data_IF_709090523475
#
_entry.id   IF_709090523475
#
_cell.length_a   1.000
_cell.length_b   1.000
_cell.length_c   1.000
_cell.angle_alpha   90.00
_cell.angle_beta   90.00
_cell.angle_gamma   90.00
#
_symmetry.space_group_name_H-M   'P 1'
#
loop_
_entity.id
_entity.type
_entity.pdbx_description
1 polymer ?
#
# COMPACT_ATOMS: atom_id res chain seq x y z
N UNK A 1 30.88 12.59 7.75
CA UNK A 1 30.48 12.48 6.98
C UNK A 1 29.18 12.79 7.15
N UNK A 2 28.30 11.70 7.76
CA UNK A 2 27.17 11.67 7.77
C UNK A 2 26.13 13.19 8.41
N UNK A 3 26.79 13.57 9.45
CA UNK A 3 26.76 14.82 10.02
C UNK A 3 26.52 15.77 9.31
N UNK A 4 27.73 16.05 8.29
CA UNK A 4 27.99 17.27 7.22
C UNK A 4 26.38 17.20 6.02
N UNK A 5 25.84 15.76 5.35
CA UNK A 5 24.79 15.46 4.60
C UNK A 5 24.03 16.01 5.35
N UNK A 6 23.57 15.78 6.50
CA UNK A 6 22.34 15.90 7.14
C UNK A 6 22.19 17.58 7.76
N UNK A 7 23.48 18.15 7.84
CA UNK A 7 23.99 19.35 7.44
C UNK A 7 23.12 20.88 6.53
N UNK A 8 24.00 20.22 5.34
CA UNK A 8 23.09 20.64 4.20
C UNK A 8 21.88 20.03 3.94
N UNK A 9 21.75 18.75 3.62
CA UNK A 9 20.35 18.48 3.53
C UNK A 9 19.39 19.40 4.47
N UNK A 10 19.32 19.71 5.61
CA UNK A 10 18.60 20.79 6.40
C UNK A 10 18.45 21.96 5.36
N UNK A 11 19.47 22.19 5.34
CA UNK A 11 19.56 23.88 4.56
C UNK A 11 18.88 23.92 3.06
N UNK A 12 18.95 22.63 2.18
CA UNK A 12 18.22 22.44 1.46
C UNK A 12 16.61 22.35 1.31
N UNK A 13 16.41 22.52 2.65
CA UNK A 13 15.08 22.07 2.87
C UNK A 13 13.59 23.08 2.65
N UNK A 14 13.19 22.71 1.64
CA UNK A 14 11.62 24.07 1.37
C UNK A 14 10.69 23.37 2.28
N UNK A 15 10.48 22.22 2.02
CA UNK A 15 9.15 22.05 3.60
C UNK A 15 9.34 20.35 3.89
N UNK A 16 8.13 19.97 4.66
CA UNK A 16 8.89 19.00 5.05
C UNK A 16 9.29 17.58 4.54
N UNK A 17 8.75 17.68 3.24
CA UNK A 17 9.47 16.57 2.54
C UNK A 17 9.80 16.94 1.38
N UNK A 18 9.86 18.17 1.01
CA UNK A 18 10.47 18.80 -0.23
C UNK A 18 11.96 19.26 -0.05
N UNK A 19 12.70 18.80 -0.65
CA UNK A 19 14.41 19.58 -0.73
C UNK A 19 14.63 19.76 -2.38
N UNK A 20 15.49 21.25 -2.43
CA UNK A 20 15.93 21.73 -3.80
C UNK A 20 17.32 20.39 -3.49
N UNK A 21 17.27 19.43 -4.05
CA UNK A 21 18.26 18.46 -4.24
C UNK A 21 19.68 19.66 -5.15
N UNK A 22 19.07 20.28 -5.97
CA UNK A 22 19.91 20.63 -7.57
C UNK A 22 21.46 21.47 -6.38
N UNK A 23 20.63 22.41 -5.64
CA UNK A 23 21.22 23.36 -4.61
C UNK A 23 22.38 22.67 -3.77
N UNK A 24 21.99 21.68 -3.29
CA UNK A 24 22.76 20.70 -2.72
C UNK A 24 24.35 20.95 -3.08
N UNK A 25 24.19 20.55 -4.30
CA UNK A 25 26.00 20.81 -4.88
C UNK A 25 26.73 22.07 -4.20
N UNK A 26 25.92 22.94 -4.38
CA UNK A 26 26.71 24.55 -4.53
C UNK A 26 27.10 24.72 -2.55
N UNK A 27 26.35 23.76 -1.57
CA UNK A 27 26.79 23.84 -0.32
C UNK A 27 27.52 22.42 -0.38
N UNK A 28 27.79 21.82 -1.09
CA UNK A 28 29.03 21.08 -0.43
C UNK A 28 29.06 20.03 -2.07
N UNK A 29 30.55 19.67 -2.39
CA UNK A 29 31.10 19.18 -3.39
C UNK A 29 30.12 17.87 -4.16
N UNK A 30 30.58 17.55 -3.02
CA UNK A 30 30.13 15.67 -2.96
C UNK A 30 28.93 15.51 -2.55
N UNK A 31 28.08 16.23 -2.31
CA UNK A 31 26.43 15.81 -1.32
C UNK A 31 25.67 14.98 -2.31
N UNK A 32 25.67 14.93 -3.44
CA UNK A 32 24.87 14.08 -4.22
C UNK A 32 25.14 12.28 -3.99
N UNK A 33 26.61 12.26 -4.47
CA UNK A 33 27.40 10.86 -4.27
C UNK A 33 26.93 11.02 -2.71
N UNK A 34 26.80 11.37 -1.36
CA UNK A 34 26.63 10.79 -0.26
C UNK A 34 25.26 10.73 -0.24
N UNK A 35 24.54 11.57 -1.01
CA UNK A 35 23.32 10.96 -0.87
C UNK A 35 23.11 9.66 -1.38
N UNK A 36 23.49 9.37 -2.61
CA UNK A 36 23.44 7.93 -3.36
C UNK A 36 23.73 6.72 -2.25
N UNK A 37 25.16 7.63 -1.10
CA UNK A 37 25.41 5.61 -0.07
C UNK A 37 24.61 6.07 1.23
N UNK A 38 24.66 7.75 1.62
CA UNK A 38 23.21 7.60 2.49
C UNK A 38 21.87 7.29 2.70
N UNK A 39 21.27 7.16 1.22
CA UNK A 39 20.08 7.28 1.13
C UNK A 39 19.48 8.57 1.44
N UNK A 40 17.82 8.32 1.28
CA UNK A 40 17.39 9.60 2.11
C UNK A 40 16.95 9.16 3.42
N UNK A 41 17.79 9.46 4.18
CA UNK A 41 17.89 9.50 5.67
C UNK A 41 16.67 10.66 6.40
N UNK A 42 15.69 10.30 6.99
CA UNK A 42 14.95 11.00 7.37
C UNK A 42 15.46 12.08 8.26
N UNK A 43 15.21 13.40 8.36
CA UNK A 43 16.07 14.68 9.43
C UNK A 43 15.21 14.26 10.69
N UNK A 44 15.62 13.62 11.49
CA UNK A 44 14.71 13.41 12.53
C UNK A 44 14.60 15.07 13.36
N UNK A 45 13.53 15.20 13.44
CA UNK A 45 12.82 16.95 13.74
C UNK A 45 13.91 17.39 14.96
N UNK A 46 14.26 18.05 14.02
CA UNK A 46 15.66 18.92 15.12
C UNK A 46 14.85 19.67 16.53
N UNK A 47 14.79 19.48 17.61
CA UNK A 47 14.10 19.53 18.81
C UNK A 47 14.24 21.07 18.74
N UNK A 48 12.99 21.68 17.91
CA UNK A 48 12.57 23.40 18.32
C UNK A 48 12.14 23.01 19.68
N UNK A 49 11.90 24.22 20.65
CA UNK A 49 11.70 24.17 21.81
C UNK A 49 10.42 23.72 22.00
N UNK A 50 10.45 22.94 23.07
CA UNK A 50 9.61 22.31 24.05
C UNK A 50 8.59 23.89 24.31
N UNK A 51 7.66 23.79 23.68
CA UNK A 51 6.53 24.41 24.04
C UNK A 51 5.62 23.41 24.23
N UNK A 52 5.87 23.03 25.70
CA UNK A 52 4.09 22.63 26.44
C UNK A 52 3.54 22.42 25.96
N UNK A 53 3.01 21.51 25.73
CA UNK A 53 2.56 20.33 26.98
C UNK A 53 1.37 20.81 27.31
N UNK A 54 0.50 20.94 26.26
CA UNK A 54 -1.23 20.51 27.36
C UNK A 54 -1.69 20.58 25.99
N UNK A 55 -1.77 19.86 24.97
CA UNK A 55 -3.15 18.61 24.88
C UNK A 55 -3.36 17.91 25.92
N UNK A 56 -4.27 18.70 27.08
CA UNK A 56 -5.07 18.16 28.01
C UNK A 56 -6.47 17.69 27.17
N UNK A 57 -6.52 16.82 26.88
CA UNK A 57 -7.84 16.39 26.53
C UNK A 57 -8.34 16.72 27.83
N UNK A 58 -9.09 17.79 28.06
CA UNK A 58 -10.03 18.08 28.58
C UNK A 58 -11.29 17.22 28.13
N UNK A 59 -11.41 16.20 28.55
CA UNK A 59 -12.91 15.43 28.03
C UNK A 59 -13.52 16.87 29.30
N UNK A 60 -14.19 17.46 28.72
CA UNK A 60 -15.11 18.42 29.16
C UNK A 60 -16.38 16.84 29.44
N UNK A 61 -16.06 16.42 30.14
CA UNK A 61 -17.08 15.57 30.93
C UNK A 61 -18.53 17.11 31.73
N UNK A 62 -18.65 17.45 30.24
CA UNK A 62 -20.43 18.22 30.67
C UNK A 62 -20.78 16.87 31.06
N UNK A 63 -21.05 16.74 32.28
CA UNK A 63 -22.01 16.33 33.56
C UNK A 63 -23.44 17.23 33.50
N UNK A 64 -24.00 16.76 32.21
CA UNK A 64 -25.04 17.23 31.55
C UNK A 64 -26.06 15.58 32.50
N UNK A 65 -26.06 16.50 33.84
CA UNK A 65 -26.99 16.57 35.10
C UNK A 65 -28.00 16.62 33.87
N UNK A 66 -28.80 15.19 33.33
CA UNK A 66 -29.99 15.05 33.04
C UNK A 66 -30.84 15.80 34.95
N UNK A 67 -31.28 16.03 35.12
CA UNK A 67 -31.96 16.79 36.22
C UNK A 67 -33.09 15.56 36.02
N UNK A 68 -33.04 14.81 37.24
CA UNK A 68 -33.62 14.19 37.97
C UNK A 68 -34.86 15.22 38.07
N UNK A 69 -36.13 14.79 36.99
CA UNK A 69 -37.28 15.70 37.19
C UNK A 69 -38.20 14.70 38.61
N UNK A 70 -37.28 15.49 39.72
CA UNK A 70 -38.39 16.10 40.98
C UNK A 70 -39.65 16.32 40.25
N UNK A 71 -40.57 14.52 39.98
CA UNK A 71 -41.90 14.47 39.88
C UNK A 71 -41.88 15.52 41.86
N UNK A 72 -41.78 16.51 41.57
CA UNK A 72 -43.00 17.30 42.69
C UNK A 72 -43.85 16.78 42.55
N UNK A 73 -44.17 15.41 43.12
CA UNK A 73 -45.51 15.35 43.68
C UNK A 73 -46.16 16.56 44.27
N UNK A 74 -46.80 17.91 43.73
CA UNK A 74 -47.48 18.64 44.30
C UNK A 74 -48.69 17.78 44.90
N UNK A 75 -48.74 17.24 46.13
CA UNK A 75 -49.94 16.66 46.67
C UNK A 75 -50.68 18.16 46.77
N UNK A 76 -51.21 18.51 45.52
CA UNK A 76 -52.87 19.18 45.71
C UNK A 76 -53.37 18.39 47.13
N UNK A 77 -53.09 18.89 48.11
CA UNK A 77 -53.84 18.90 49.44
C UNK A 77 -54.99 18.96 48.81
N UNK A 78 -56.33 18.90 48.14
CA UNK A 78 -57.91 19.02 48.16
C UNK A 78 -58.45 19.12 49.60
N UNK A 79 -57.42 20.10 49.70
CA UNK A 79 -58.43 20.48 51.10
C UNK A 79 -59.59 21.13 51.28
N UNK A 80 -60.32 20.08 50.76
CA UNK A 80 -62.02 20.48 50.28
C UNK A 80 -62.82 19.80 50.88
N UNK A 81 -62.39 19.30 52.67
CA UNK A 81 -63.55 18.90 53.69
C UNK A 81 -64.12 19.35 54.26
N UNK A 82 -64.63 20.88 54.00
CA UNK A 82 -64.81 22.34 55.14
C UNK A 82 -66.58 22.46 54.57
N UNK A 83 -66.54 22.27 53.18
CA UNK A 83 -68.04 22.91 52.80
C UNK A 83 -69.20 21.93 52.70
N UNK A 84 -69.21 20.64 53.17
CA UNK A 84 -70.23 19.68 53.02
C UNK A 84 -70.92 19.53 53.96
N UNK A 85 -70.74 19.61 55.10
CA UNK A 85 -71.52 19.69 56.29
C UNK A 85 -72.33 20.80 56.45
N UNK A 86 -72.52 22.26 56.17
CA UNK A 86 -73.01 23.28 56.29
C UNK A 86 -74.21 23.23 55.09
N UNK A 87 -74.00 22.55 53.85
CA UNK A 87 -75.10 22.63 53.33
C UNK A 87 -75.96 21.46 53.02
N UNK A 88 -75.49 20.75 54.13
CA UNK A 88 -76.45 19.64 54.57
C UNK A 88 -77.72 19.95 55.64
N UNK A 89 -76.74 20.63 56.43
CA UNK A 89 -77.63 21.53 57.60
C UNK A 89 -78.72 22.71 57.01
N UNK A 90 -78.01 23.28 55.97
CA UNK A 90 -79.23 24.13 55.30
C UNK A 90 -80.40 23.44 54.95
N UNK A 91 -80.58 22.06 53.48
CA UNK A 91 -81.07 22.01 53.18
C UNK A 91 -82.31 20.77 53.84
N UNK A 92 -81.84 20.86 55.29
CA UNK A 92 -82.52 20.45 56.56
C UNK A 92 -83.63 21.19 57.07
N UNK A 93 -83.12 22.19 57.18
CA UNK A 93 -84.31 23.86 57.60
C UNK A 93 -85.04 24.30 56.18
N UNK A 94 -85.21 23.99 55.34
CA UNK A 94 -85.48 24.53 54.13
C UNK A 94 -86.39 23.66 53.45
N UNK A 95 -87.79 23.47 53.81
CA UNK A 95 -88.72 22.83 53.34
C UNK A 95 -89.72 23.33 52.06
N UNK A 96 -89.55 24.02 51.00
CA UNK A 96 -89.85 24.29 49.83
C UNK A 96 -89.00 23.80 48.93
N UNK A 97 -89.57 23.46 47.40
CA UNK A 97 -89.50 22.33 46.45
C UNK A 97 -88.25 23.08 45.64
N UNK A 98 -88.39 24.47 45.76
CA UNK A 98 -87.77 25.65 44.51
C UNK A 98 -86.65 25.39 45.28
N UNK A 99 -86.20 26.00 46.83
CA UNK A 99 -84.53 26.09 47.54
C UNK A 99 -84.24 24.72 47.14
N UNK A 100 -84.78 23.29 47.55
CA UNK A 100 -83.68 22.30 47.03
C UNK A 100 -83.16 22.20 45.31
N UNK A 101 -83.84 22.26 45.03
CA UNK A 101 -83.84 22.60 43.06
C UNK A 101 -82.67 23.63 42.80
N UNK A 102 -82.89 24.91 43.72
CA UNK A 102 -81.18 26.05 43.76
C UNK A 102 -80.00 24.82 44.25
N UNK A 103 -80.09 24.35 45.31
CA UNK A 103 -79.58 23.53 46.63
C UNK A 103 -78.63 22.42 45.53
N UNK A 104 -79.69 21.50 44.60
CA UNK A 104 -78.89 20.58 44.20
C UNK A 104 -77.83 21.28 42.76
N UNK A 105 -78.29 22.30 41.95
CA UNK A 105 -78.30 22.67 40.74
C UNK A 105 -76.85 23.42 41.77
N UNK A 106 -76.41 24.35 42.28
CA UNK A 106 -75.46 24.63 42.65
C UNK A 106 -74.14 23.63 43.43
N UNK A 107 -74.85 22.32 43.65
CA UNK A 107 -74.23 21.63 44.15
C UNK A 107 -73.57 20.90 42.85
N UNK A 108 -74.29 20.73 41.82
CA UNK A 108 -73.72 19.89 40.59
C UNK A 108 -73.04 20.84 39.81
N UNK A 109 -72.97 21.97 39.89
CA UNK A 109 -72.22 23.11 39.55
C UNK A 109 -70.65 23.31 39.71
N UNK A 110 -70.86 22.84 41.27
CA UNK A 110 -69.56 22.50 42.47
C UNK A 110 -68.87 21.56 41.64
N UNK A 111 -69.74 20.34 41.86
CA UNK A 111 -68.88 19.73 41.19
C UNK A 111 -68.47 19.43 39.39
N UNK A 112 -69.07 19.85 38.54
CA UNK A 112 -68.93 20.74 37.41
C UNK A 112 -67.36 21.02 37.69
N UNK A 113 -67.31 22.23 38.29
CA UNK A 113 -65.70 23.14 38.57
C UNK A 113 -64.50 22.21 39.15
N UNK A 114 -65.09 21.22 40.15
CA UNK A 114 -63.70 20.52 40.67
C UNK A 114 -63.41 19.33 39.15
N UNK A 115 -64.50 19.10 38.62
CA UNK A 115 -64.19 18.20 37.96
C UNK A 115 -63.84 18.73 36.48
N UNK A 116 -63.90 19.95 36.23
CA UNK A 116 -63.06 20.79 35.09
C UNK A 116 -61.83 20.97 35.57
N UNK A 117 -61.44 21.95 37.06
CA UNK A 117 -60.37 22.33 37.77
C UNK A 117 -59.28 20.70 37.46
N UNK A 118 -59.57 19.37 37.69
CA UNK A 118 -59.05 18.66 38.08
C UNK A 118 -58.72 17.85 36.19
N UNK A 119 -59.74 18.07 35.25
CA UNK A 119 -59.26 17.98 33.96
C UNK A 119 -58.41 18.74 33.24
N UNK A 120 -58.25 20.13 33.83
CA UNK A 120 -57.48 21.00 33.41
C UNK A 120 -56.38 21.35 33.67
N UNK A 121 -55.79 20.37 35.02
CA UNK A 121 -54.66 20.20 35.57
C UNK A 121 -53.94 19.11 34.87
N UNK A 122 -54.99 17.90 34.63
CA UNK A 122 -54.24 16.85 33.53
C UNK A 122 -54.46 17.16 32.49
N UNK A 123 -55.14 17.97 31.85
CA UNK A 123 -54.84 18.42 30.19
C UNK A 123 -53.30 19.33 30.14
N UNK A 124 -53.23 20.08 31.29
CA UNK A 124 -51.82 21.01 31.39
C UNK A 124 -50.74 19.97 31.82
N UNK A 125 -50.61 18.84 32.40
CA UNK A 125 -49.86 17.59 32.90
C UNK A 125 -49.29 17.30 31.35
N UNK A 126 -50.54 16.64 31.00
CA UNK A 126 -50.37 15.83 29.58
C UNK A 126 -49.90 16.93 28.95
N UNK A 127 -49.87 17.94 28.56
CA UNK A 127 -49.50 18.98 27.71
C UNK A 127 -48.08 19.21 27.57
N UNK A 128 -47.59 19.36 28.94
CA UNK A 128 -46.21 19.33 29.53
C UNK A 128 -45.01 18.14 28.90
N UNK A 129 -45.97 16.81 29.36
CA UNK A 129 -45.39 15.48 28.80
C UNK A 129 -45.13 15.17 27.61
N UNK A 130 -46.15 16.12 26.92
CA UNK A 130 -45.99 15.72 25.08
C UNK A 130 -45.21 16.73 24.88
N UNK A 131 -44.86 17.91 25.33
CA UNK A 131 -43.75 19.02 25.38
C UNK A 131 -42.39 18.50 25.57
N UNK A 132 -42.06 18.01 26.60
CA UNK A 132 -41.07 16.93 26.57
C UNK A 132 -40.26 16.27 26.10
N UNK A 133 -41.13 15.43 25.73
CA UNK A 133 -41.03 14.31 24.58
C UNK A 133 -41.12 15.16 23.49
N UNK A 134 -41.23 15.46 22.98
CA UNK A 134 -40.98 16.73 21.50
C UNK A 134 -39.50 17.34 21.18
N UNK A 135 -39.33 17.98 22.96
CA UNK A 135 -37.97 18.63 23.34
C UNK A 135 -36.81 17.45 23.04
N UNK A 136 -36.96 16.30 23.69
CA UNK A 136 -36.41 15.16 23.73
C UNK A 136 -35.98 14.47 21.88
N UNK A 137 -36.98 14.54 21.59
CA UNK A 137 -36.70 13.94 20.24
C UNK A 137 -36.24 14.89 19.15
N UNK A 138 -36.51 16.46 19.33
CA UNK A 138 -35.76 17.09 18.65
C UNK A 138 -34.14 17.13 18.60
N UNK A 139 -34.07 16.71 20.07
CA UNK A 139 -32.37 16.56 20.20
C UNK A 139 -31.91 15.31 19.73
N UNK A 140 -32.27 14.59 19.87
CA UNK A 140 -32.23 13.26 19.48
C UNK A 140 -31.98 13.15 17.69
N UNK A 141 -33.02 13.93 17.15
CA UNK A 141 -32.75 14.04 15.84
C UNK A 141 -31.58 15.06 15.81
N UNK A 142 -31.57 15.88 16.24
CA UNK A 142 -30.16 16.81 15.93
C UNK A 142 -28.89 16.15 15.67
N UNK A 143 -29.01 14.98 16.95
CA UNK A 143 -27.43 14.33 17.01
C UNK A 143 -27.24 13.24 16.67
N UNK A 144 -28.58 12.40 15.43
CA UNK A 144 -28.56 11.42 14.77
C UNK A 144 -27.84 12.37 13.06
N UNK A 145 -28.84 13.78 12.97
CA UNK A 145 -28.35 14.43 11.85
C UNK A 145 -26.56 14.68 11.75
N UNK A 146 -26.49 14.97 12.97
CA UNK A 146 -24.36 15.68 13.06
C UNK A 146 -23.72 14.27 12.85
N UNK A 147 -24.21 13.52 13.30
CA UNK A 147 -23.60 11.92 13.50
C UNK A 147 -23.33 11.05 11.80
N UNK A 148 -24.95 11.00 11.22
CA UNK A 148 -24.96 11.27 9.63
C UNK A 148 -23.94 12.15 8.72
N UNK A 149 -24.07 13.39 9.50
CA UNK A 149 -22.69 14.94 8.56
C UNK A 149 -21.38 13.85 8.97
N UNK A 150 -21.31 13.71 9.85
CA UNK A 150 -19.99 12.85 10.26
C UNK A 150 -19.39 11.67 9.59
N UNK A 151 -20.41 10.88 9.43
CA UNK A 151 -20.21 9.38 8.56
C UNK A 151 -20.24 9.50 7.21
N UNK A 152 -20.88 11.12 6.72
CA UNK A 152 -20.82 10.83 5.39
C UNK A 152 -19.25 11.83 5.09
N UNK A 153 -18.87 12.70 5.64
CA UNK A 153 -17.15 13.27 5.33
C UNK A 153 -16.31 12.12 5.41
N UNK A 154 -16.28 10.75 6.38
CA UNK A 154 -15.80 10.27 6.37
C UNK A 154 -15.94 9.23 5.40
N UNK A 155 -16.74 8.60 4.61
CA UNK A 155 -17.38 7.53 3.70
C UNK A 155 -17.06 8.56 2.41
N UNK A 156 -16.91 10.03 2.36
CA UNK A 156 -16.34 10.77 0.98
C UNK A 156 -14.95 10.96 1.29
N UNK A 157 -14.01 10.66 2.42
CA UNK A 157 -12.68 10.88 2.45
C UNK A 157 -12.43 9.37 2.34
N UNK A 158 -12.77 8.03 2.88
CA UNK A 158 -12.56 6.91 2.55
C UNK A 158 -12.47 6.20 0.69
N UNK A 159 -13.53 6.72 0.25
CA UNK A 159 -13.95 6.88 -1.39
C UNK A 159 -12.95 7.24 -1.97
N UNK A 160 -12.72 8.85 -1.33
CA UNK A 160 -11.56 9.47 -2.54
C UNK A 160 -10.23 8.53 -2.08
N UNK A 161 -9.60 8.30 -1.25
CA UNK A 161 -8.73 7.68 -0.49
C UNK A 161 -8.34 6.25 -1.61
N UNK A 162 -9.69 5.69 -1.26
CA UNK A 162 -9.72 4.49 -2.28
C UNK A 162 -9.29 4.36 -4.24
N UNK A 163 -10.16 5.61 -3.97
CA UNK A 163 -10.10 6.06 -5.96
C UNK A 163 -8.45 6.35 -5.68
N UNK A 164 -7.57 6.79 -4.74
CA UNK A 164 -6.31 7.47 -5.13
C UNK A 164 -5.13 6.25 -5.25
N UNK A 165 -5.23 5.12 -4.37
CA UNK A 165 -5.04 3.96 -4.16
C UNK A 165 -4.90 3.06 -5.33
N UNK A 166 -6.20 3.11 -5.92
CA UNK A 166 -6.53 2.52 -6.82
C UNK A 166 -5.76 2.94 -8.27
N UNK A 167 -6.10 3.87 -8.72
CA UNK A 167 -5.29 5.24 -9.68
C UNK A 167 -3.53 4.35 -9.43
N UNK A 168 -2.84 4.40 -8.35
CA UNK A 168 -1.63 4.37 -7.99
C UNK A 168 -1.22 2.62 -8.45
N UNK A 169 -1.99 1.90 -8.17
CA UNK A 169 -2.19 0.53 -8.27
C UNK A 169 -1.96 0.02 -9.85
N UNK A 170 -2.76 1.03 -10.54
CA UNK A 170 -2.81 1.07 -12.14
C UNK A 170 -1.85 1.28 -12.39
N UNK A 171 -1.44 2.73 -12.17
CA UNK A 171 0.09 3.08 -12.90
C UNK A 171 1.53 2.52 -12.23
N UNK A 172 1.06 1.71 -11.50
CA UNK A 172 2.39 0.67 -10.83
C UNK A 172 2.19 -0.69 -11.78
N UNK A 173 1.22 -1.16 -12.01
CA UNK A 173 0.99 -2.54 -13.23
C UNK A 173 1.31 -1.80 -14.40
N UNK A 174 1.26 -1.05 -15.22
CA UNK A 174 1.52 -0.48 -16.44
C UNK A 174 3.09 0.06 -16.01
N UNK A 175 3.54 0.76 -15.38
CA UNK A 175 5.59 0.00 -15.08
C UNK A 175 6.06 -0.87 -15.12
N UNK A 176 5.49 -1.94 -14.32
CA UNK A 176 5.76 -3.38 -13.96
C UNK A 176 5.65 -3.81 -15.36
N UNK A 177 4.28 -3.81 -16.16
CA UNK A 177 4.19 -4.42 -17.99
C UNK A 177 5.60 -3.73 -18.62
N UNK A 178 5.75 -1.91 -18.50
CA UNK A 178 6.50 -1.59 -19.13
C UNK A 178 7.97 -2.52 -19.11
N UNK A 179 8.31 -2.28 -17.47
CA UNK A 179 10.12 -2.77 -17.56
C UNK A 179 10.22 -4.55 -17.66
N UNK A 180 9.20 -5.22 -17.76
CA UNK A 180 9.15 -6.55 -18.15
C UNK A 180 9.60 -6.66 -19.81
N UNK A 181 8.74 -5.74 -20.48
CA UNK A 181 8.91 -5.47 -21.86
C UNK A 181 10.49 -4.94 -22.66
N UNK A 182 10.73 -4.14 -21.73
CA UNK A 182 12.33 -3.44 -21.75
C UNK A 182 13.33 -4.13 -21.42
N UNK A 183 13.42 -5.64 -20.24
CA UNK A 183 14.16 -6.44 -19.81
C UNK A 183 14.12 -7.40 -21.17
N UNK A 184 12.52 -8.19 -21.46
CA UNK A 184 12.57 -8.89 -22.43
C UNK A 184 13.37 -8.51 -23.67
N UNK A 185 13.23 -7.11 -24.09
CA UNK A 185 13.86 -6.55 -25.31
C UNK A 185 15.68 -6.54 -25.13
N UNK A 186 15.84 -6.28 -23.77
CA UNK A 186 17.39 -6.26 -23.74
C UNK A 186 18.02 -7.63 -23.70
N UNK A 187 17.30 -8.97 -23.01
CA UNK A 187 17.23 -10.00 -23.15
C UNK A 187 17.40 -10.66 -24.81
N UNK A 188 16.55 -10.06 -25.35
CA UNK A 188 16.91 -10.74 -27.10
C UNK A 188 17.69 -9.91 -28.05
N UNK A 189 18.09 -9.13 -27.31
CA UNK A 189 19.47 -7.97 -28.05
C UNK A 189 20.83 -8.57 -27.36
N UNK A 190 20.67 -8.92 -26.72
CA UNK A 190 21.76 -10.03 -25.86
C UNK A 190 21.55 -11.13 -26.33
N UNK A 191 20.96 -11.83 -26.24
CA UNK A 191 20.63 -12.93 -27.07
C UNK A 191 21.13 -13.30 -28.79
N UNK A 192 20.34 -12.31 -29.36
CA UNK A 192 21.05 -12.27 -30.60
C UNK A 192 22.76 -11.43 -30.27
N UNK A 193 23.68 -10.44 -29.47
CA UNK A 193 24.68 -10.46 -29.65
C UNK A 193 25.73 -11.74 -29.43
N UNK A 194 24.87 -12.27 -28.45
CA UNK A 194 25.64 -13.91 -27.97
C UNK A 194 25.69 -14.77 -29.19
N UNK A 195 24.42 -14.91 -30.27
CA UNK A 195 24.59 -15.65 -31.20
C UNK A 195 25.44 -15.25 -32.51
N UNK A 196 25.41 -13.66 -32.54
CA UNK A 196 26.79 -13.19 -33.53
C UNK A 196 27.94 -13.54 -33.16
N UNK A 197 27.98 -13.57 -31.94
CA UNK A 197 29.84 -14.00 -31.42
C UNK A 197 29.98 -15.09 -31.91
N UNK A 198 29.01 -16.24 -30.92
CA UNK A 198 29.47 -17.52 -31.28
C UNK A 198 29.29 -17.96 -33.03
N UNK A 199 29.06 -17.08 -33.62
CA UNK A 199 28.62 -17.59 -35.16
C UNK A 199 30.35 -16.73 -35.40
N UNK A 200 30.74 -16.15 -35.26
CA UNK A 200 32.24 -15.58 -35.60
C UNK A 200 33.17 -16.72 -35.18
N UNK A 201 32.72 -16.52 -33.59
CA UNK A 201 33.56 -17.77 -33.03
C UNK A 201 34.53 -19.25 -34.21
N UNK A 202 32.95 -19.75 -34.46
CA UNK A 202 33.03 -20.82 -35.19
C UNK A 202 33.30 -20.36 -36.74
N UNK A 203 33.10 -19.83 -36.98
CA UNK A 203 33.90 -19.02 -38.17
C UNK A 203 35.08 -19.41 -38.34
N UNK A 204 35.48 -18.68 -37.78
CA UNK A 204 37.30 -18.59 -37.00
C UNK A 204 38.24 -19.70 -36.73
N UNK A 205 36.67 -20.53 -35.90
CA UNK A 205 37.68 -21.74 -35.79
C UNK A 205 37.91 -22.71 -37.18
N UNK A 206 36.72 -22.86 -37.42
CA UNK A 206 36.45 -23.39 -39.29
C UNK A 206 37.95 -22.73 -39.96
N UNK A 207 37.96 -21.79 -39.98
CA UNK A 207 38.85 -20.88 -40.84
C UNK A 207 40.79 -21.52 -40.41
N UNK A 208 40.85 -21.80 -38.61
CA UNK A 208 42.02 -21.91 -38.36
C UNK A 208 42.36 -23.46 -38.88
N UNK A 209 41.30 -24.11 -38.56
CA UNK A 209 41.38 -26.08 -39.11
C UNK A 209 41.52 -25.74 -40.84
N UNK A 210 40.92 -25.27 -41.42
CA UNK A 210 41.14 -25.35 -42.94
C UNK A 210 43.35 -24.71 -43.05
N UNK A 211 43.25 -23.94 -42.69
CA UNK A 211 44.84 -23.49 -42.18
C UNK A 211 45.57 -24.57 -41.93
N UNK A 212 45.17 -25.09 -41.03
CA UNK A 212 45.89 -26.42 -39.93
C UNK A 212 45.37 -27.44 -41.04
N UNK A 213 44.34 -28.35 -42.42
CA UNK A 213 44.96 -28.87 -42.93
C UNK A 213 46.00 -28.75 -44.35
N UNK A 214 45.34 -27.30 -44.99
CA UNK A 214 46.13 -26.79 -45.55
C UNK A 214 47.99 -26.86 -45.62
N UNK A 215 48.42 -26.44 -44.64
CA UNK A 215 49.48 -26.58 -43.95
C UNK A 215 50.31 -28.02 -44.01
N UNK A 216 49.42 -29.06 -43.32
CA UNK A 216 49.70 -30.23 -42.80
C UNK A 216 50.01 -30.85 -44.52
N UNK A 217 48.89 -30.51 -45.31
CA UNK A 217 49.14 -31.05 -46.64
C UNK A 217 50.58 -30.54 -47.26
N UNK A 218 50.83 -29.15 -47.38
CA UNK A 218 52.16 -28.78 -47.82
C UNK A 218 53.11 -29.05 -47.41
N UNK A 219 53.25 -29.50 -46.03
CA UNK A 219 53.94 -30.52 -45.46
C UNK A 219 54.50 -31.84 -46.18
N UNK A 220 53.35 -32.55 -46.51
CA UNK A 220 53.30 -33.75 -46.61
C UNK A 220 53.80 -33.83 -48.34
N UNK A 221 53.45 -32.57 -49.19
CA UNK A 221 53.56 -32.66 -50.75
C UNK A 221 55.64 -32.31 -50.45
N UNK A 222 55.59 -31.31 -49.70
CA UNK A 222 57.06 -30.96 -49.54
C UNK A 222 58.27 -32.49 -49.47
N UNK A 223 57.52 -33.20 -47.90
CA UNK A 223 58.28 -34.65 -47.77
C UNK A 223 58.10 -35.45 -49.06
N UNK A 224 56.98 -35.72 -50.10
CA UNK A 224 57.11 -36.14 -51.27
C UNK A 224 57.56 -35.92 -52.11
N UNK A 225 58.28 -34.85 -52.00
CA UNK A 225 59.06 -33.97 -53.17
C UNK A 225 60.41 -34.41 -53.17
N UNK A 226 60.44 -34.39 -51.83
CA UNK A 226 62.29 -34.81 -51.29
C UNK A 226 62.08 -36.35 -51.50
N UNK A 227 61.09 -37.10 -50.82
CA UNK A 227 61.22 -38.18 -51.78
C UNK A 227 61.81 -38.69 -52.59
N UNK A 228 60.46 -38.25 -53.63
CA UNK A 228 61.39 -38.82 -55.25
C UNK A 228 62.44 -37.88 -55.78
N UNK A 229 62.93 -36.87 -54.81
CA UNK A 229 64.19 -36.16 -55.51
C UNK A 229 65.41 -36.91 -54.74
N UNK A 230 65.44 -37.72 -53.16
CA UNK A 230 66.54 -38.73 -52.85
C UNK A 230 65.86 -40.01 -53.54
N UNK A 231 64.87 -40.42 -54.26
CA UNK A 231 65.12 -41.61 -55.01
C UNK A 231 65.36 -41.70 -56.51
N UNK A 232 65.71 -40.37 -57.37
CA UNK A 232 66.07 -40.14 -58.33
C UNK A 232 67.81 -39.99 -58.02
N UNK A 233 68.27 -39.45 -56.96
CA UNK A 233 69.76 -39.14 -56.73
C UNK A 233 70.32 -40.55 -56.21
N UNK A 234 69.94 -41.32 -55.48
CA UNK A 234 70.49 -42.47 -54.90
C UNK A 234 69.67 -43.61 -55.79
N UNK A 235 68.80 -43.58 -56.18
CA UNK A 235 67.55 -45.19 -56.95
C UNK A 235 68.55 -45.21 -58.58
N UNK A 236 68.69 -43.85 -59.23
CA UNK A 236 69.38 -44.20 -60.20
C UNK A 236 70.85 -44.88 -60.36
N UNK A 237 71.72 -44.86 -59.38
CA UNK A 237 72.97 -45.49 -59.03
C UNK A 237 72.72 -46.79 -58.84
N UNK A 238 71.89 -47.91 -58.62
CA UNK A 238 71.85 -49.34 -58.36
C UNK A 238 70.70 -50.18 -59.21
N UNK A 239 70.99 -49.28 -60.53
CA UNK A 239 70.72 -50.09 -61.47
C UNK A 239 71.34 -51.01 -62.37
N UNK A 240 72.50 -51.74 -61.20
CA UNK A 240 73.56 -53.08 -61.24
C UNK A 240 73.25 -54.18 -60.10
N UNK A 241 72.36 -54.95 -60.42
CA UNK A 241 72.11 -56.19 -59.56
C UNK A 241 70.76 -55.49 -58.48
N UNK A 242 69.75 -56.09 -58.38
CA UNK A 242 69.05 -57.09 -57.58
C UNK A 242 67.85 -57.13 -57.98
N UNK A 243 67.44 -57.18 -59.08
CA UNK A 243 65.74 -57.76 -60.06
C UNK A 243 65.38 -59.09 -58.99
N UNK A 244 64.81 -58.91 -58.11
CA UNK A 244 64.13 -60.14 -57.43
C UNK A 244 63.65 -60.08 -55.93
N UNK A 245 63.03 -59.29 -55.41
CA UNK A 245 61.60 -60.28 -54.56
C UNK A 245 60.68 -59.02 -54.80
N UNK A 246 59.11 -59.71 -54.89
CA UNK A 246 58.29 -59.22 -55.42
C UNK A 246 57.39 -58.19 -54.14
N UNK A 247 56.92 -57.05 -54.94
CA UNK A 247 55.49 -56.78 -54.24
C UNK A 247 55.00 -56.85 -52.90
N UNK A 248 55.40 -55.90 -52.43
CA UNK A 248 54.35 -55.88 -50.87
C UNK A 248 53.27 -54.77 -51.26
N UNK A 249 51.84 -55.49 -50.99
CA UNK A 249 50.79 -54.45 -51.79
C UNK A 249 50.76 -53.61 -50.65
N UNK A 250 50.53 -52.44 -51.78
CA UNK A 250 49.93 -50.86 -50.97
C UNK A 250 49.11 -50.96 -49.43
N UNK A 251 49.77 -51.08 -48.65
CA UNK A 251 48.84 -51.25 -47.28
C UNK A 251 48.22 -49.38 -46.78
N UNK A 252 47.16 -49.48 -47.66
CA UNK A 252 46.44 -48.10 -47.13
C UNK A 252 46.63 -47.94 -45.34
N UNK A 253 47.44 -46.94 -44.82
CA UNK A 253 47.58 -46.73 -43.77
C UNK A 253 46.98 -45.53 -42.94
N UNK A 254 45.55 -46.29 -42.61
CA UNK A 254 44.69 -45.89 -42.07
C UNK A 254 45.20 -45.12 -40.82
N UNK A 255 45.45 -43.82 -40.81
CA UNK A 255 45.97 -42.70 -39.38
C UNK A 255 44.26 -42.48 -38.83
N UNK A 256 43.99 -43.88 -38.04
CA UNK A 256 42.94 -43.46 -37.48
C UNK A 256 43.99 -43.49 -35.77
N UNK A 257 43.95 -42.34 -35.17
CA UNK A 257 42.90 -41.46 -34.55
C UNK A 257 42.61 -41.97 -33.33
N UNK A 258 43.78 -42.50 -32.83
CA UNK A 258 43.63 -42.86 -31.21
C UNK A 258 44.78 -42.46 -30.29
N UNK A 259 44.60 -41.02 -29.84
CA UNK A 259 45.03 -40.28 -29.23
C UNK A 259 44.05 -39.73 -28.31
N UNK A 260 44.30 -40.62 -26.97
CA UNK A 260 43.16 -40.68 -26.06
C UNK A 260 42.75 -39.08 -24.89
N UNK A 261 41.43 -39.07 -24.92
CA UNK A 261 41.31 -37.98 -23.93
C UNK A 261 42.11 -38.01 -22.73
N UNK A 262 42.90 -37.15 -22.56
CA UNK A 262 43.47 -36.75 -21.67
C UNK A 262 42.75 -35.11 -21.41
N UNK A 263 41.33 -35.35 -20.56
CA UNK A 263 40.69 -33.98 -19.98
C UNK A 263 41.58 -33.93 -19.07
N UNK A 264 41.76 -31.90 -19.51
CA UNK A 264 42.24 -31.08 -18.63
C UNK A 264 41.38 -30.86 -17.03
N UNK A 265 41.86 -31.37 -16.01
CA UNK A 265 40.96 -30.82 -15.39
C UNK A 265 40.35 -29.48 -15.34
N UNK A 266 39.12 -29.47 -15.53
CA UNK A 266 38.25 -28.32 -14.90
C UNK A 266 38.00 -27.99 -13.44
N UNK A 267 39.18 -27.50 -13.02
CA UNK A 267 39.61 -26.94 -11.75
C UNK A 267 39.70 -25.76 -11.56
N UNK A 268 38.92 -24.55 -11.90
CA UNK A 268 39.05 -23.16 -11.70
C UNK A 268 37.78 -23.00 -11.27
N UNK A 269 37.15 -22.19 -10.09
CA UNK A 269 36.13 -21.68 -9.38
C UNK A 269 36.03 -20.35 -9.92
N UNK A 270 34.74 -20.02 -10.79
CA UNK A 270 34.47 -18.74 -10.90
C UNK A 270 33.14 -18.44 -9.88
N UNK A 271 33.54 -18.23 -8.99
CA UNK A 271 32.54 -16.80 -8.37
C UNK A 271 32.62 -15.68 -8.93
N UNK A 272 31.47 -15.11 -9.28
CA UNK A 272 30.77 -13.41 -9.34
C UNK A 272 29.19 -13.72 -8.79
N UNK A 273 29.70 -13.07 -7.94
CA UNK A 273 27.94 -12.19 -7.49
C UNK A 273 26.93 -12.28 -8.03
#
# INVERSE_FOLDING_TARGET
MRHQYLGVKQKIRLSLHHFNWKDGNNHWENFLKYKEVLGDVQLLESPKPITTAKLGFDVDSDDDDEGEEEEEEEEEKDDDGGDEEEDVLKVRRLGSVVELREAVVKREERQREREFRRKKVEAERERKRREAEFRRERRREWLEDREMELEERQLRWVRRELEKRLRLERELDVERRWRKRVEEKMEEEEMEWRQRMVAMQVEHEKQMMQMHVEASQNQMQVLGIMARFLCQFFGSGTDGLNNGLGTLPPQVLHHGGGLGNVKPDANSPSEFI
#
